data_IF_871440600162
#
_entry.id   IF_871440600162
#
_cell.length_a   1.000
_cell.length_b   1.000
_cell.length_c   1.000
_cell.angle_alpha   90.00
_cell.angle_beta   90.00
_cell.angle_gamma   90.00
#
_symmetry.space_group_name_H-M   'P 1'
#
loop_
_entity.id
_entity.type
_entity.pdbx_description
1 polymer ?
#
# COMPACT_ATOMS: atom_id res chain seq x y z
N UNK A 1 -24.40 37.33 11.91
CA UNK A 1 -23.96 36.16 11.46
C UNK A 1 -24.36 34.60 10.69
N UNK A 2 -23.86 35.01 9.70
CA UNK A 2 -24.24 33.68 9.15
C UNK A 2 -23.62 32.05 9.18
N UNK A 3 -23.87 30.82 9.06
CA UNK A 3 -23.58 29.86 9.64
C UNK A 3 -23.59 28.56 8.20
N UNK A 4 -22.36 28.10 7.85
CA UNK A 4 -22.00 27.29 6.80
C UNK A 4 -22.46 26.02 7.62
N UNK A 5 -23.79 25.48 7.40
CA UNK A 5 -24.32 24.88 7.61
C UNK A 5 -23.42 23.30 7.05
N UNK A 6 -23.04 23.21 5.57
CA UNK A 6 -22.13 22.84 5.14
C UNK A 6 -20.52 22.19 6.25
N UNK A 7 -20.26 22.76 6.79
CA UNK A 7 -18.95 22.52 7.46
C UNK A 7 -19.21 21.77 8.88
N UNK A 8 -18.32 21.42 10.00
CA UNK A 8 -17.87 20.83 10.59
C UNK A 8 -18.28 21.82 12.05
N UNK A 9 -19.69 21.55 12.53
CA UNK A 9 -19.74 22.44 13.69
C UNK A 9 -19.41 22.33 15.16
N UNK A 10 -18.90 23.14 15.77
CA UNK A 10 -18.51 22.70 16.85
C UNK A 10 -19.11 22.67 18.29
N UNK A 11 -19.25 21.72 18.82
CA UNK A 11 -20.03 21.26 19.92
C UNK A 11 -20.30 21.91 21.40
N UNK A 12 -19.09 23.44 21.34
CA UNK A 12 -19.51 24.25 22.18
C UNK A 12 -18.80 25.89 21.71
N UNK A 13 -19.04 26.93 22.26
CA UNK A 13 -18.63 27.70 21.76
C UNK A 13 -18.23 28.84 23.01
N UNK A 14 -17.22 29.65 23.17
CA UNK A 14 -16.59 30.41 24.27
C UNK A 14 -17.67 31.65 24.24
N UNK A 15 -17.84 31.95 25.27
CA UNK A 15 -18.84 33.30 25.49
C UNK A 15 -18.49 34.22 26.25
N UNK A 16 -17.51 35.17 25.97
CA UNK A 16 -17.37 36.22 26.99
C UNK A 16 -16.37 37.09 26.49
N UNK A 17 -15.64 37.82 27.02
CA UNK A 17 -13.97 38.84 27.01
C UNK A 17 -13.00 38.24 27.59
N UNK A 18 -11.97 38.12 26.48
CA UNK A 18 -10.67 37.89 27.08
C UNK A 18 -10.30 36.63 28.29
N UNK A 19 -10.15 37.34 29.24
CA UNK A 19 -10.19 36.04 30.09
C UNK A 19 -11.56 35.64 31.19
N UNK A 20 -12.50 36.30 31.57
CA UNK A 20 -13.67 36.52 31.23
C UNK A 20 -14.95 35.73 31.13
N UNK A 21 -14.45 34.52 30.48
CA UNK A 21 -15.99 33.77 29.54
C UNK A 21 -16.24 31.95 30.26
N UNK A 22 -17.14 31.71 29.41
CA UNK A 22 -17.47 30.45 29.93
C UNK A 22 -17.77 29.40 28.50
N UNK A 23 -16.95 28.38 28.29
CA UNK A 23 -17.96 27.52 27.26
C UNK A 23 -19.39 27.10 27.05
N UNK A 24 -20.22 27.56 26.59
CA UNK A 24 -21.80 27.16 26.33
C UNK A 24 -21.73 25.84 25.27
N UNK A 25 -22.30 25.14 25.96
CA UNK A 25 -22.75 23.63 24.92
C UNK A 25 -24.15 23.72 23.83
N UNK A 26 -23.19 23.96 22.29
CA UNK A 26 -24.31 24.10 21.60
C UNK A 26 -24.88 22.89 21.25
N UNK A 27 -26.13 22.55 21.20
CA UNK A 27 -27.42 21.61 20.71
C UNK A 27 -27.64 22.13 19.49
N UNK A 28 -28.04 21.54 18.65
CA UNK A 28 -28.28 22.23 17.28
C UNK A 28 -29.61 21.22 17.34
N UNK A 29 -31.08 21.49 17.74
CA UNK A 29 -32.19 20.90 17.31
C UNK A 29 -32.93 20.40 15.67
N UNK A 30 -32.66 21.51 14.60
CA UNK A 30 -32.89 21.48 13.26
C UNK A 30 -32.04 21.65 12.57
N UNK A 31 -30.79 20.78 12.51
CA UNK A 31 -29.87 21.24 11.38
C UNK A 31 -30.41 20.12 10.71
N UNK A 32 -30.67 20.66 9.18
CA UNK A 32 -31.14 20.01 7.95
C UNK A 32 -30.14 18.67 7.53
N UNK A 33 -30.68 17.81 7.08
CA UNK A 33 -29.62 16.60 7.20
C UNK A 33 -29.33 16.90 5.85
N UNK A 34 -27.21 17.12 5.74
CA UNK A 34 -27.22 17.52 4.33
C UNK A 34 -26.23 15.88 3.80
N UNK A 35 -26.37 15.71 2.85
CA UNK A 35 -26.11 14.93 1.85
C UNK A 35 -24.54 15.23 1.10
N UNK A 36 -23.41 14.48 1.65
CA UNK A 36 -22.37 15.06 1.08
C UNK A 36 -22.24 14.51 -0.36
N UNK A 37 -23.29 13.57 -0.71
CA UNK A 37 -22.70 12.92 -1.76
C UNK A 37 -23.15 14.15 -3.33
N UNK A 38 -25.01 14.87 -3.21
CA UNK A 38 -25.55 15.20 -3.91
C UNK A 38 -25.21 16.85 -3.68
N UNK A 39 -24.53 17.21 -2.20
CA UNK A 39 -24.78 18.63 -1.96
C UNK A 39 -26.00 19.31 -1.82
N UNK A 40 -26.94 18.81 -1.29
CA UNK A 40 -28.47 18.92 -0.82
C UNK A 40 -28.62 18.49 0.11
N UNK A 41 -29.90 19.34 0.49
CA UNK A 41 -30.28 19.43 2.18
C UNK A 41 -31.51 18.54 1.99
N UNK A 42 -31.92 17.52 2.83
CA UNK A 42 -33.19 16.90 2.74
C UNK A 42 -33.08 15.39 3.08
N UNK A 43 -31.89 14.59 2.81
CA UNK A 43 -31.65 13.27 3.05
C UNK A 43 -30.02 13.34 3.55
N UNK A 44 -29.90 12.23 4.05
CA UNK A 44 -28.83 11.65 4.65
C UNK A 44 -27.61 10.71 3.48
N UNK A 45 -27.06 10.14 4.04
CA UNK A 45 -25.91 9.69 2.83
C UNK A 45 -26.14 7.90 2.76
N UNK A 46 -26.83 7.06 3.91
CA UNK A 46 -27.83 6.59 3.74
C UNK A 46 -29.68 6.35 2.98
N UNK A 47 -29.77 7.32 2.60
CA UNK A 47 -30.60 8.11 1.82
C UNK A 47 -30.61 8.20 0.32
N UNK A 48 -29.40 8.43 0.10
CA UNK A 48 -28.91 8.47 -1.23
C UNK A 48 -28.82 7.55 -2.59
N UNK A 49 -28.66 6.22 -1.38
CA UNK A 49 -28.37 5.15 -2.40
C UNK A 49 -29.84 4.56 -2.66
N UNK A 50 -30.83 5.04 -1.91
CA UNK A 50 -32.19 4.89 -2.03
C UNK A 50 -32.73 5.16 -3.03
N UNK A 51 -32.83 6.78 -3.00
CA UNK A 51 -33.06 7.96 -4.18
C UNK A 51 -32.02 7.61 -5.61
N UNK A 52 -30.62 7.32 -5.38
CA UNK A 52 -30.55 6.80 -6.55
C UNK A 52 -29.89 5.34 -7.12
N UNK A 53 -30.37 4.65 -6.81
CA UNK A 53 -30.00 2.98 -6.90
C UNK A 53 -28.64 2.43 -8.08
N UNK A 54 -29.02 3.38 -9.34
CA UNK A 54 -28.18 3.26 -10.65
C UNK A 54 -26.89 3.47 -10.04
N UNK A 55 -26.35 4.82 -9.02
CA UNK A 55 -24.80 5.22 -8.48
C UNK A 55 -24.19 3.65 -7.80
N UNK A 56 -25.00 2.38 -7.35
CA UNK A 56 -23.85 1.92 -6.58
C UNK A 56 -24.16 0.81 -7.38
N UNK A 57 -24.04 0.63 -8.77
CA UNK A 57 -23.78 -0.63 -9.77
C UNK A 57 -22.11 -0.15 -9.74
N UNK A 58 -21.48 1.18 -9.88
CA UNK A 58 -20.27 1.16 -9.87
C UNK A 58 -19.50 0.58 -9.15
N UNK A 59 -19.61 0.74 -7.62
CA UNK A 59 -18.97 0.11 -6.54
C UNK A 59 -18.88 -1.46 -6.38
N UNK A 60 -19.65 -2.05 -6.86
CA UNK A 60 -19.55 -3.49 -7.28
C UNK A 60 -18.65 -3.79 -9.04
N UNK A 61 -18.67 -2.93 -9.88
CA UNK A 61 -17.58 -3.35 -10.85
C UNK A 61 -15.80 -2.69 -10.76
N UNK A 62 -15.64 -2.12 -9.70
CA UNK A 62 -14.15 -1.68 -9.41
C UNK A 62 -14.02 -2.72 -8.38
N UNK A 63 -15.05 -3.38 -7.51
CA UNK A 63 -14.10 -4.27 -6.46
C UNK A 63 -14.32 -5.31 -7.28
N UNK A 64 -14.94 -5.84 -8.35
CA UNK A 64 -14.69 -7.14 -9.08
C UNK A 64 -13.27 -6.87 -9.58
N UNK A 65 -12.88 -6.12 -10.59
CA UNK A 65 -11.54 -5.43 -10.97
C UNK A 65 -10.79 -5.71 -10.17
N UNK A 66 -10.53 -5.38 -8.88
CA UNK A 66 -10.10 -5.25 -7.74
C UNK A 66 -9.17 -6.49 -7.58
N UNK A 67 -10.57 -7.04 -7.03
CA UNK A 67 -9.93 -8.56 -6.61
C UNK A 67 -9.57 -9.13 -7.72
N UNK A 68 -9.79 -9.23 -9.08
CA UNK A 68 -8.80 -9.95 -10.19
C UNK A 68 -7.73 -10.05 -10.24
N UNK A 69 -7.09 -8.48 -9.92
CA UNK A 69 -6.05 -7.64 -9.90
C UNK A 69 -5.13 -8.23 -8.22
N UNK A 70 -5.41 -8.51 -7.37
CA UNK A 70 -5.36 -8.73 -6.33
C UNK A 70 -4.90 -10.62 -6.35
N UNK A 71 -5.72 -11.55 -7.24
CA UNK A 71 -5.47 -12.14 -7.59
C UNK A 71 -4.32 -12.71 -8.28
N UNK A 72 -4.05 -11.78 -9.74
CA UNK A 72 -2.98 -11.54 -10.31
C UNK A 72 -1.55 -11.33 -9.71
N UNK A 73 -1.46 -10.45 -9.03
CA UNK A 73 -0.88 -10.07 -8.32
C UNK A 73 -0.30 -11.43 -7.37
N UNK A 74 -1.21 -11.55 -6.46
CA UNK A 74 -0.77 -13.15 -5.32
C UNK A 74 -0.09 -14.34 -6.78
N UNK A 75 -0.25 -14.08 -7.71
CA UNK A 75 -0.07 -15.46 -8.60
C UNK A 75 1.20 -15.00 -8.71
N UNK A 76 1.69 -13.76 -9.29
CA UNK A 76 2.42 -13.62 -9.85
C UNK A 76 3.94 -13.64 -8.49
N UNK A 77 3.40 -13.14 -7.63
CA UNK A 77 4.22 -13.12 -6.23
C UNK A 77 4.80 -14.68 -6.27
N UNK A 78 3.41 -15.19 -6.15
CA UNK A 78 4.14 -16.93 -6.22
C UNK A 78 5.31 -17.23 -7.11
N UNK A 79 4.88 -16.96 -8.35
CA UNK A 79 5.80 -17.15 -9.46
C UNK A 79 7.51 -16.93 -9.56
N UNK A 80 7.36 -15.51 -8.82
CA UNK A 80 8.48 -14.95 -8.49
C UNK A 80 9.02 -15.56 -7.61
N UNK A 81 8.88 -15.85 -6.59
CA UNK A 81 9.51 -16.66 -4.96
C UNK A 81 9.82 -18.40 -5.81
N UNK A 82 9.21 -19.00 -6.57
CA UNK A 82 9.19 -20.00 -6.64
C UNK A 82 10.59 -20.38 -7.65
N UNK A 83 10.65 -19.13 -8.71
CA UNK A 83 12.00 -18.84 -9.65
C UNK A 83 12.73 -18.06 -9.00
N UNK A 84 12.76 -18.08 -7.80
CA UNK A 84 14.30 -17.53 -7.05
C UNK A 84 14.51 -18.52 -6.03
N UNK A 85 13.88 -19.68 -5.84
CA UNK A 85 14.53 -21.07 -5.68
C UNK A 85 15.37 -21.89 -6.83
N UNK A 86 14.85 -21.72 -8.34
CA UNK A 86 15.10 -22.44 -9.37
C UNK A 86 16.24 -21.77 -9.57
N UNK A 87 16.43 -20.30 -10.03
CA UNK A 87 17.84 -19.81 -10.50
C UNK A 87 18.60 -20.66 -9.58
N UNK A 88 19.32 -20.48 -8.26
CA UNK A 88 20.16 -20.85 -7.80
C UNK A 88 20.72 -22.33 -8.20
N UNK A 89 19.87 -23.56 -8.03
CA UNK A 89 19.69 -24.69 -8.77
C UNK A 89 20.27 -24.86 -10.22
N UNK A 90 20.10 -23.81 -11.40
CA UNK A 90 20.56 -23.62 -12.59
C UNK A 90 21.86 -23.32 -12.54
N UNK A 91 22.56 -22.25 -11.58
CA UNK A 91 23.73 -21.73 -11.85
C UNK A 91 24.75 -22.91 -11.10
N UNK A 92 24.32 -23.45 -10.45
CA UNK A 92 25.27 -24.42 -9.37
C UNK A 92 25.42 -25.50 -10.58
N UNK A 93 24.29 -26.15 -11.47
CA UNK A 93 24.69 -26.93 -12.38
C UNK A 93 25.20 -26.25 -13.63
N UNK A 94 25.27 -25.31 -14.39
CA UNK A 94 25.82 -24.58 -15.11
C UNK A 94 27.80 -24.37 -14.52
N UNK A 95 27.65 -23.85 -12.95
CA UNK A 95 28.79 -23.88 -12.67
C UNK A 95 29.75 -25.12 -12.50
N UNK A 96 28.87 -26.42 -12.36
CA UNK A 96 29.30 -27.72 -12.08
C UNK A 96 30.12 -28.34 -13.79
N UNK A 97 29.04 -27.97 -14.66
CA UNK A 97 29.52 -28.40 -16.12
C UNK A 97 30.34 -27.52 -16.31
N UNK A 98 30.87 -25.85 -16.09
CA UNK A 98 31.89 -25.59 -16.43
C UNK A 98 33.06 -26.17 -15.82
N UNK A 99 33.34 -26.55 -14.34
CA UNK A 99 34.08 -27.34 -13.74
C UNK A 99 34.68 -28.69 -14.47
N UNK A 100 33.51 -29.55 -15.14
CA UNK A 100 33.90 -30.84 -15.94
C UNK A 100 34.18 -30.73 -17.04
N UNK A 101 34.37 -29.24 -17.92
CA UNK A 101 34.87 -28.77 -19.33
C UNK A 101 36.73 -29.61 -19.36
N UNK A 102 37.26 -30.21 -19.77
CA UNK A 102 38.60 -30.69 -20.04
C UNK A 102 39.41 -29.12 -20.16
N UNK A 103 40.36 -29.37 -19.66
CA UNK A 103 41.31 -28.06 -19.27
C UNK A 103 41.93 -27.50 -20.61
N UNK A 104 41.99 -27.92 -21.90
CA UNK A 104 41.94 -27.61 -22.92
C UNK A 104 41.45 -26.61 -23.74
N UNK A 105 40.23 -26.17 -23.04
CA UNK A 105 39.70 -25.55 -23.52
C UNK A 105 39.25 -24.05 -22.76
N UNK A 106 39.66 -24.45 -21.03
CA UNK A 106 39.78 -23.46 -20.19
C UNK A 106 40.40 -22.34 -19.87
N UNK A 107 41.40 -22.23 -20.53
CA UNK A 107 42.68 -21.03 -20.50
C UNK A 107 42.43 -19.99 -20.58
N UNK A 108 41.53 -18.93 -21.33
CA UNK A 108 41.51 -17.52 -21.09
C UNK A 108 39.78 -17.69 -20.82
N UNK A 109 38.89 -18.38 -20.43
CA UNK A 109 37.60 -18.06 -20.29
C UNK A 109 37.24 -18.04 -18.74
N UNK A 110 38.03 -18.67 -17.86
CA UNK A 110 37.75 -18.78 -16.28
C UNK A 110 37.70 -17.39 -15.22
N UNK A 111 39.09 -16.43 -16.42
CA UNK A 111 39.06 -15.45 -15.67
C UNK A 111 37.93 -14.27 -15.61
N UNK A 112 37.14 -14.18 -16.88
CA UNK A 112 35.91 -13.56 -17.60
C UNK A 112 34.79 -14.06 -16.81
N UNK A 113 34.45 -15.08 -16.35
CA UNK A 113 33.50 -15.43 -15.68
C UNK A 113 33.59 -15.66 -14.27
N UNK A 114 34.13 -15.37 -13.37
CA UNK A 114 34.87 -15.55 -11.58
C UNK A 114 34.14 -13.84 -11.58
N UNK A 115 34.62 -12.85 -12.47
CA UNK A 115 34.26 -11.39 -11.84
C UNK A 115 32.65 -11.21 -11.89
N UNK A 116 31.99 -11.88 -12.84
CA UNK A 116 30.26 -11.68 -12.92
C UNK A 116 29.72 -12.62 -12.04
N UNK A 117 30.24 -13.53 -11.72
CA UNK A 117 29.66 -14.48 -10.36
C UNK A 117 29.83 -13.68 -8.84
N UNK A 118 30.95 -12.91 -8.89
CA UNK A 118 31.28 -12.24 -7.64
C UNK A 118 30.50 -11.09 -7.53
N UNK A 119 30.19 -10.19 -8.75
CA UNK A 119 29.06 -8.93 -8.21
C UNK A 119 27.86 -9.40 -8.64
N UNK A 120 27.45 -10.43 -9.05
CA UNK A 120 26.26 -10.94 -8.72
C UNK A 120 25.34 -11.34 -7.34
N UNK A 121 27.20 -11.97 -6.51
CA UNK A 121 26.71 -12.24 -5.46
C UNK A 121 26.72 -11.29 -4.43
N UNK A 122 27.71 -10.41 -4.84
CA UNK A 122 27.07 -9.00 -3.92
C UNK A 122 26.32 -8.33 -4.49
N UNK A 123 25.36 -8.27 -5.38
CA UNK A 123 24.14 -7.68 -5.90
C UNK A 123 22.67 -8.53 -4.71
N UNK A 124 23.02 -9.23 -4.69
CA UNK A 124 22.18 -10.48 -3.99
C UNK A 124 22.32 -9.91 -2.43
N UNK A 125 23.07 -9.86 -1.82
CA UNK A 125 23.65 -9.49 -0.59
C UNK A 125 23.31 -7.96 -0.40
N UNK A 126 23.13 -7.08 -1.27
CA UNK A 126 22.55 -5.59 -1.74
C UNK A 126 21.22 -6.16 -1.13
N UNK A 127 20.75 -6.93 -2.24
CA UNK A 127 18.59 -7.06 -2.37
C UNK A 127 18.23 -7.66 -0.98
N UNK A 128 19.14 -8.30 -0.29
CA UNK A 128 19.00 -8.52 1.25
C UNK A 128 19.24 -7.38 2.22
N UNK A 129 19.83 -7.01 2.20
CA UNK A 129 19.97 -5.97 3.31
C UNK A 129 18.97 -4.76 2.95
N UNK A 130 18.70 -4.52 1.71
CA UNK A 130 17.38 -3.36 1.00
C UNK A 130 16.46 -4.10 1.81
N UNK A 131 16.04 -5.24 1.40
CA UNK A 131 14.39 -6.01 2.32
C UNK A 131 14.88 -5.95 3.41
N UNK A 132 16.34 -6.10 4.39
CA UNK A 132 16.01 -6.59 5.73
C UNK A 132 15.82 -4.76 6.51
N UNK A 133 16.28 -3.88 5.86
CA UNK A 133 15.86 -2.72 6.14
C UNK A 133 14.69 -2.33 5.98
N UNK A 134 14.23 -2.40 4.87
CA UNK A 134 12.38 -2.01 4.73
C UNK A 134 11.88 -2.78 5.75
N UNK A 135 11.80 -4.14 6.46
CA UNK A 135 11.53 -4.93 6.94
C UNK A 135 11.53 -4.35 8.70
N UNK A 136 12.88 -3.90 8.91
CA UNK A 136 13.07 -3.08 10.20
C UNK A 136 12.41 -1.94 9.91
N UNK A 137 12.42 -1.09 9.46
CA UNK A 137 11.52 0.57 9.51
C UNK A 137 9.73 -0.02 9.63
N UNK A 138 9.61 -1.08 9.03
CA UNK A 138 7.72 -1.32 8.98
C UNK A 138 7.86 -1.09 10.53
N UNK A 139 8.65 -2.39 10.98
CA UNK A 139 8.27 -2.84 12.10
C UNK A 139 8.53 -1.46 13.58
N UNK A 140 9.90 -0.94 13.18
CA UNK A 140 9.77 -0.01 14.51
C UNK A 140 8.66 0.97 14.17
N UNK A 141 8.16 1.37 12.88
CA UNK A 141 7.26 2.20 12.80
C UNK A 141 5.59 2.03 13.11
N UNK A 142 5.67 0.34 13.52
CA UNK A 142 3.80 -0.27 14.04
C UNK A 142 4.12 0.26 15.51
N UNK A 143 5.89 -0.09 15.85
CA UNK A 143 5.58 -0.16 17.40
C UNK A 143 5.43 1.59 18.15
N UNK A 144 5.87 2.36 17.41
CA UNK A 144 5.82 3.31 18.09
C UNK A 144 3.93 4.72 18.60
N UNK A 145 3.17 3.37 17.06
CA UNK A 145 1.41 4.07 16.99
C UNK A 145 0.54 3.25 17.90
N UNK A 146 1.21 1.83 19.12
CA UNK A 146 0.15 1.66 19.88
C UNK A 146 0.67 2.36 21.28
#
# INVERSE_FOLDING_TARGET
MELDVSKKHPSEVWIGYDLNGYFQKVEFENLPIFCSHCKMYGHGFNEYFRLHPHLHKDKAMSKQSQQRMDLLLRMIIFLLLRLKEIIPIWVMLLYLCILTLPPSILHPLIFIWIRPLWMLLLLCRLMLLVHWVVVLVIVTTRRTKG
#
